data_IF_406858935165
#
_entry.id   IF_406858935165
#
_cell.length_a   1.000
_cell.length_b   1.000
_cell.length_c   1.000
_cell.angle_alpha   90.00
_cell.angle_beta   90.00
_cell.angle_gamma   90.00
#
_symmetry.space_group_name_H-M   'P 1'
#
loop_
_entity.id
_entity.type
_entity.pdbx_description
1 polymer ?
#
# COMPACT_ATOMS: atom_id res chain seq x y z
N UNK A 1 6.21 -21.43 -9.56
CA UNK A 1 5.04 -20.87 -8.06
C UNK A 1 6.01 -20.15 -7.23
N UNK A 2 6.68 -20.78 -6.35
CA UNK A 2 7.66 -19.89 -5.33
C UNK A 2 8.10 -18.94 -5.94
N UNK A 3 9.20 -19.00 -7.15
CA UNK A 3 10.11 -18.16 -8.10
C UNK A 3 9.25 -16.84 -8.19
N UNK A 4 8.61 -17.07 -8.84
CA UNK A 4 7.00 -15.73 -9.23
C UNK A 4 6.71 -14.89 -8.25
N UNK A 5 6.16 -15.39 -7.55
CA UNK A 5 5.63 -15.22 -5.92
C UNK A 5 6.17 -14.17 -4.90
N UNK A 6 7.71 -14.80 -5.28
CA UNK A 6 8.82 -13.81 -4.55
C UNK A 6 9.19 -12.81 -5.51
N UNK A 7 9.48 -12.69 -6.82
CA UNK A 7 9.55 -11.21 -7.67
C UNK A 7 8.30 -10.92 -8.16
N UNK A 8 7.20 -10.75 -7.54
CA UNK A 8 5.93 -10.38 -7.30
C UNK A 8 6.15 -9.50 -6.62
N UNK A 9 6.50 -9.72 -4.92
CA UNK A 9 6.45 -9.52 -3.94
C UNK A 9 7.69 -8.33 -4.05
N UNK A 10 8.80 -8.66 -4.55
CA UNK A 10 9.68 -7.68 -4.43
C UNK A 10 9.19 -6.19 -5.66
N UNK A 11 9.13 -6.54 -6.41
CA UNK A 11 8.10 -5.50 -7.02
C UNK A 11 7.32 -4.63 -6.36
N UNK A 12 6.28 -5.36 -5.08
CA UNK A 12 5.22 -5.10 -4.90
C UNK A 12 6.11 -4.15 -4.06
N UNK A 13 7.10 -4.60 -3.01
CA UNK A 13 7.63 -3.41 -2.22
C UNK A 13 8.54 -2.48 -2.63
N UNK A 14 9.12 -2.35 -3.90
CA UNK A 14 9.72 -1.77 -4.56
C UNK A 14 8.80 -0.04 -5.40
N UNK A 15 7.63 -0.75 -5.71
CA UNK A 15 6.47 0.22 -6.14
C UNK A 15 5.88 0.78 -4.89
N UNK A 16 5.65 0.11 -4.03
CA UNK A 16 4.95 0.45 -2.73
C UNK A 16 6.01 1.87 -2.23
N UNK A 17 7.53 2.35 -2.25
CA UNK A 17 8.07 3.16 -1.63
C UNK A 17 7.69 3.84 -2.18
N UNK A 18 7.41 4.25 -3.46
CA UNK A 18 6.58 5.75 -4.59
C UNK A 18 6.14 6.48 -3.12
N UNK A 19 5.18 5.76 -2.93
CA UNK A 19 3.98 6.66 -1.62
C UNK A 19 4.45 6.85 -0.67
N UNK A 20 5.87 6.81 -0.30
CA UNK A 20 6.51 7.22 0.65
C UNK A 20 6.87 9.28 0.37
N UNK A 21 6.15 9.74 -0.71
CA UNK A 21 6.49 10.94 -1.18
C UNK A 21 5.17 11.80 -0.08
N UNK A 22 4.42 11.00 -0.26
CA UNK A 22 2.53 11.64 0.33
C UNK A 22 2.40 10.43 1.72
N UNK A 23 2.87 9.86 2.25
CA UNK A 23 2.53 8.89 3.04
C UNK A 23 3.61 7.73 3.74
N UNK A 24 3.52 7.93 5.05
CA UNK A 24 4.30 6.75 5.62
C UNK A 24 4.08 5.09 5.31
N UNK A 25 4.42 4.04 5.60
CA UNK A 25 4.13 2.91 5.46
C UNK A 25 4.49 2.01 6.94
N UNK A 26 3.22 1.68 7.30
CA UNK A 26 3.77 0.53 8.50
C UNK A 26 4.02 -0.77 8.32
N UNK A 27 3.21 -1.23 7.20
CA UNK A 27 3.28 -2.70 6.56
C UNK A 27 3.32 -2.92 5.32
N UNK A 28 3.65 -4.14 4.46
CA UNK A 28 3.77 -3.91 3.33
C UNK A 28 3.74 -5.83 3.60
N UNK A 29 2.05 -6.28 3.03
CA UNK A 29 2.40 -7.57 3.04
C UNK A 29 1.45 -8.19 1.69
N UNK A 30 1.32 -9.46 1.60
CA UNK A 30 1.24 -9.88 0.06
C UNK A 30 -0.12 -9.54 -0.46
N UNK A 31 -0.80 -9.28 0.49
CA UNK A 31 -2.49 -9.37 0.20
C UNK A 31 -2.85 -7.75 0.14
N UNK A 32 -1.85 -6.78 1.31
CA UNK A 32 -2.27 -5.48 1.14
C UNK A 32 -1.56 -4.26 1.66
N UNK A 33 -1.10 -3.33 1.73
CA UNK A 33 0.15 -2.56 2.01
C UNK A 33 -0.61 -1.33 3.37
N UNK A 34 -0.23 -1.13 3.92
CA UNK A 34 -0.84 -0.57 5.41
C UNK A 34 -0.18 1.26 5.22
N UNK A 35 -0.66 2.20 5.21
CA UNK A 35 -0.56 3.48 4.96
C UNK A 35 -1.23 4.70 6.24
N UNK A 36 0.00 5.43 6.32
CA UNK A 36 -0.02 6.38 7.78
C UNK A 36 0.29 7.56 7.08
N UNK A 37 -0.28 8.64 7.85
CA UNK A 37 0.40 9.73 8.02
C UNK A 37 1.51 10.38 8.03
N UNK A 38 1.93 11.36 7.03
CA UNK A 38 3.35 11.58 7.64
C UNK A 38 3.39 12.14 9.03
N UNK A 39 4.40 12.25 10.21
CA UNK A 39 4.52 12.44 11.08
C UNK A 39 4.51 14.71 10.92
N UNK A 40 3.52 15.17 11.65
CA UNK A 40 3.91 16.55 11.46
C UNK A 40 4.75 17.74 12.40
N UNK A 41 5.17 16.12 13.37
CA UNK A 41 6.52 17.19 14.24
C UNK A 41 6.86 15.62 15.44
N UNK A 42 7.74 16.53 16.06
CA UNK A 42 8.45 15.18 17.15
C UNK A 42 7.19 14.41 18.01
N UNK A 43 6.71 15.31 18.18
CA UNK A 43 5.20 14.86 19.34
C UNK A 43 4.11 13.89 18.37
N UNK A 44 4.39 13.77 16.92
CA UNK A 44 3.45 13.33 16.40
C UNK A 44 3.98 11.75 15.68
N UNK A 45 3.41 10.99 16.16
CA UNK A 45 3.91 9.04 15.59
C UNK A 45 3.01 8.86 13.99
N UNK A 46 2.27 10.21 13.74
CA UNK A 46 1.67 9.88 12.38
C UNK A 46 -0.27 9.01 12.77
N UNK A 47 -0.49 9.10 11.94
CA UNK A 47 -1.91 7.93 12.15
C UNK A 47 -2.24 6.63 10.90
N UNK A 48 -2.57 5.50 11.38
CA UNK A 48 -3.20 4.81 10.28
C UNK A 48 -4.35 5.42 9.92
N UNK A 49 -4.36 5.82 8.30
CA UNK A 49 -5.29 6.30 7.87
C UNK A 49 -6.34 5.59 6.68
N UNK A 50 -5.33 4.56 5.52
CA UNK A 50 -5.95 3.11 5.22
C UNK A 50 -5.21 2.39 4.64
N UNK A 51 -5.92 1.20 4.55
CA UNK A 51 -5.07 0.21 3.84
C UNK A 51 -5.67 -0.40 2.50
N UNK A 52 -4.25 -0.37 1.26
CA UNK A 52 -4.48 -0.66 0.32
C UNK A 52 -4.50 -2.36 -0.12
N UNK A 53 -5.59 -2.74 -0.48
CA UNK A 53 -5.93 -4.38 -0.90
C UNK A 53 -5.71 -4.44 -2.58
N UNK A 54 -6.27 -5.73 -2.94
CA UNK A 54 -5.72 -5.67 -4.15
C UNK A 54 -7.67 -5.41 -5.16
N UNK A 55 -8.24 -5.41 -4.49
CA UNK A 55 -9.62 -4.20 -5.09
C UNK A 55 -10.52 -3.62 -4.40
N UNK A 56 -9.49 -2.82 -3.38
CA UNK A 56 -10.50 -1.80 -2.41
C UNK A 56 -9.34 -1.08 -1.68
N UNK A 57 -9.92 0.19 -0.85
CA UNK A 57 -8.80 0.99 -0.19
C UNK A 57 -10.01 0.73 1.04
N UNK A 58 -9.88 0.31 2.42
CA UNK A 58 -10.35 0.34 3.82
C UNK A 58 -9.78 1.64 4.45
N UNK A 59 -10.28 2.76 4.57
CA UNK A 59 -10.23 3.86 5.36
C UNK A 59 -10.63 3.41 6.97
N UNK A 60 -9.55 3.63 8.24
CA UNK A 60 -9.44 3.88 9.36
C UNK A 60 -10.08 5.24 9.52
N UNK A 61 -9.60 6.36 9.19
CA UNK A 61 -10.18 7.67 9.48
C UNK A 61 -10.92 8.14 7.95
N UNK A 62 -12.45 8.00 8.74
CA UNK A 62 -13.38 8.60 7.37
C UNK A 62 -13.29 10.05 6.85
N UNK A 63 -13.15 11.13 7.62
CA UNK A 63 -12.51 12.44 7.02
C UNK A 63 -11.11 12.23 6.44
N UNK A 64 -10.14 11.44 6.54
CA UNK A 64 -9.12 11.27 5.35
C UNK A 64 -9.82 11.19 3.43
N UNK A 65 -8.95 11.99 3.09
CA UNK A 65 -9.06 12.09 1.73
C UNK A 65 -7.39 11.21 1.53
N UNK A 66 -7.35 10.73 0.53
CA UNK A 66 -6.54 10.50 -0.26
C UNK A 66 -5.61 11.69 -1.59
N UNK A 67 -4.33 11.99 -1.29
CA UNK A 67 -3.77 12.81 -2.06
C UNK A 67 -3.88 12.51 -3.72
N UNK A 68 -4.48 13.43 -4.60
CA UNK A 68 -4.67 13.34 -5.65
C UNK A 68 -3.67 12.31 -6.63
N UNK A 69 -2.16 12.87 -6.42
CA UNK A 69 -0.81 12.53 -6.81
C UNK A 69 -0.41 10.93 -6.16
N UNK A 70 -1.00 10.91 -5.25
CA UNK A 70 -0.97 9.59 -4.96
C UNK A 70 -1.95 8.26 -5.62
N UNK A 71 -3.06 8.74 -5.99
CA UNK A 71 -3.67 7.56 -6.74
C UNK A 71 -3.30 6.98 -7.74
N UNK A 72 -2.19 7.25 -8.59
CA UNK A 72 -1.53 6.51 -9.93
C UNK A 72 -0.69 5.13 -9.21
N UNK A 73 0.13 5.68 -7.88
CA UNK A 73 1.02 4.83 -6.91
C UNK A 73 0.02 3.60 -6.49
N UNK A 74 -1.27 4.12 -5.81
CA UNK A 74 -2.03 3.44 -5.06
C UNK A 74 -2.69 2.02 -6.33
N UNK A 75 -2.93 2.77 -7.73
CA UNK A 75 -3.37 1.89 -8.36
C UNK A 75 -2.21 1.10 -9.06
N UNK A 76 -1.11 1.51 -8.96
CA UNK A 76 -0.24 0.39 -9.14
C UNK A 76 0.27 -0.62 -8.44
N UNK A 77 -0.22 -0.14 -6.59
CA UNK A 77 0.23 -1.10 -5.67
C UNK A 77 -1.34 -2.35 -5.97
N UNK A 78 -2.31 -1.59 -6.00
CA UNK A 78 -3.45 -2.89 -6.39
C UNK A 78 -3.36 -3.75 -7.55
N UNK A 79 -2.55 -3.10 -8.61
CA UNK A 79 -2.25 -4.18 -9.74
C UNK A 79 -1.45 -5.24 -9.40
N UNK A 80 -0.91 -5.11 -8.64
CA UNK A 80 0.36 -6.23 -8.24
C UNK A 80 0.31 -6.77 -7.26
N UNK A 81 -0.55 -6.34 -6.14
CA UNK A 81 -1.21 -7.10 -5.48
C UNK A 81 -2.29 -8.10 -6.06
N UNK A 82 -3.02 -7.73 -6.78
CA UNK A 82 -3.95 -8.57 -7.53
C UNK A 82 -3.27 -9.92 -8.58
N UNK A 83 -1.87 -9.37 -9.21
CA UNK A 83 -1.51 -10.12 -9.44
C UNK A 83 -0.98 -11.29 -8.21
N UNK A 84 -0.36 -11.04 -7.38
CA UNK A 84 -0.10 -12.28 -6.30
C UNK A 84 -1.13 -12.87 -5.39
N UNK A 85 -2.55 -11.83 -5.39
CA UNK A 85 -3.21 -12.87 -4.85
C UNK A 85 -3.94 -13.96 -5.76
N UNK A 86 -4.03 -13.93 -7.06
CA UNK A 86 -3.93 -14.45 -8.40
C UNK A 86 -2.83 -15.73 -8.10
N UNK A 87 -1.60 -15.94 -7.92
CA UNK A 87 -1.07 -16.97 -7.94
C UNK A 87 -1.63 -18.05 -6.90
N UNK A 88 -2.47 -17.33 -5.84
CA UNK A 88 -2.71 -17.98 -4.81
C UNK A 88 -3.82 -19.07 -4.81
N UNK A 89 -4.67 -18.11 -5.97
CA UNK A 89 -6.05 -19.07 -6.47
C UNK A 89 -5.98 -20.26 -7.61
N UNK A 90 -4.77 -20.34 -7.66
CA UNK A 90 -4.57 -21.69 -8.74
C UNK A 90 -3.85 -22.86 -8.12
#
# INVERSE_FOLDING_TARGET
MREKYYELYEELVEISKEILRYYDIDKIKPFAVYIWTKPYDDNDDGENVFDIYDNKIVFYNKEHKIMEEALPIINSIQCKLKEISSLSKE
#
